data_IF_452157108814
#
_entry.id   IF_452157108814
#
_cell.length_a   1.000
_cell.length_b   1.000
_cell.length_c   1.000
_cell.angle_alpha   90.00
_cell.angle_beta   90.00
_cell.angle_gamma   90.00
#
_symmetry.space_group_name_H-M   'P 1'
#
loop_
_entity.id
_entity.type
_entity.pdbx_description
1 polymer ?
#
# COMPACT_ATOMS: atom_id res chain seq x y z
N UNK A 1 -34.19 -64.77 13.52
CA UNK A 1 -34.93 -63.38 13.96
C UNK A 1 -33.54 -62.81 14.49
N UNK A 2 -32.84 -61.76 14.34
CA UNK A 2 -31.69 -60.99 14.69
C UNK A 2 -32.49 -59.71 14.90
N UNK A 3 -32.84 -59.05 16.18
CA UNK A 3 -33.13 -57.98 16.70
C UNK A 3 -31.95 -56.75 16.34
N UNK A 4 -31.99 -55.56 15.81
CA UNK A 4 -31.38 -54.70 15.63
C UNK A 4 -31.28 -53.57 17.20
N UNK A 5 -29.47 -52.88 16.65
CA UNK A 5 -29.72 -52.01 17.39
C UNK A 5 -29.34 -50.92 16.77
N UNK A 6 -30.31 -49.91 16.27
CA UNK A 6 -29.77 -48.56 15.60
C UNK A 6 -29.25 -47.79 16.71
N UNK A 7 -28.07 -47.50 16.66
CA UNK A 7 -27.79 -46.53 17.74
C UNK A 7 -28.61 -44.94 17.25
N UNK A 8 -29.49 -44.29 17.73
CA UNK A 8 -29.38 -43.08 16.98
C UNK A 8 -29.47 -42.35 18.77
N UNK A 9 -27.84 -42.07 18.77
CA UNK A 9 -27.55 -41.20 19.48
C UNK A 9 -28.16 -39.97 19.54
N UNK A 10 -28.85 -39.15 20.25
CA UNK A 10 -29.62 -38.05 20.02
C UNK A 10 -28.55 -36.94 20.79
N UNK A 11 -28.58 -36.06 20.13
CA UNK A 11 -27.64 -34.91 19.72
C UNK A 11 -28.05 -34.45 21.78
N UNK A 12 -27.13 -34.37 22.66
CA UNK A 12 -27.82 -33.51 24.26
C UNK A 12 -27.40 -32.33 24.38
N UNK A 13 -28.67 -31.42 24.73
CA UNK A 13 -29.11 -30.18 24.48
C UNK A 13 -28.04 -29.37 25.40
N UNK A 14 -27.06 -29.86 25.82
CA UNK A 14 -26.08 -29.44 26.40
C UNK A 14 -24.51 -29.47 25.25
N UNK A 15 -24.34 -30.90 24.38
CA UNK A 15 -23.94 -30.53 23.35
C UNK A 15 -24.01 -29.29 22.42
N UNK A 16 -25.21 -29.42 21.98
CA UNK A 16 -25.89 -28.18 21.27
C UNK A 16 -25.59 -27.03 21.86
N UNK A 17 -25.53 -26.92 22.89
CA UNK A 17 -24.86 -25.05 23.70
C UNK A 17 -23.37 -25.49 24.02
N UNK A 18 -22.81 -26.16 24.18
CA UNK A 18 -21.15 -26.25 23.96
C UNK A 18 -21.19 -25.75 23.02
N UNK A 19 -21.24 -26.58 21.55
CA UNK A 19 -20.95 -26.03 20.11
C UNK A 19 -21.15 -24.77 19.98
N UNK A 20 -22.77 -24.14 20.72
CA UNK A 20 -22.33 -22.65 20.23
C UNK A 20 -21.48 -21.66 20.92
N UNK A 21 -21.89 -22.19 21.94
CA UNK A 21 -20.58 -21.00 22.97
C UNK A 21 -19.03 -21.24 22.30
N UNK A 22 -18.69 -22.53 21.42
CA UNK A 22 -17.41 -22.47 20.87
C UNK A 22 -17.15 -21.54 19.61
N UNK A 23 -18.71 -21.48 18.59
CA UNK A 23 -18.64 -20.85 17.89
C UNK A 23 -18.70 -19.34 17.94
N UNK A 24 -19.44 -19.13 19.15
CA UNK A 24 -20.08 -18.01 19.68
C UNK A 24 -18.43 -17.02 19.91
N UNK A 25 -17.46 -18.05 20.84
CA UNK A 25 -15.71 -17.28 21.13
C UNK A 25 -15.10 -17.57 20.01
N UNK A 26 -15.13 -18.22 19.05
CA UNK A 26 -14.37 -18.22 17.98
C UNK A 26 -14.64 -17.07 17.03
N UNK A 27 -16.04 -16.45 16.78
CA UNK A 27 -16.50 -15.95 15.91
C UNK A 27 -16.21 -14.23 16.44
N UNK A 28 -16.20 -14.34 17.88
CA UNK A 28 -15.92 -13.08 18.46
C UNK A 28 -13.88 -12.57 18.00
N UNK A 29 -13.14 -13.30 17.66
CA UNK A 29 -11.84 -13.16 17.45
C UNK A 29 -11.75 -13.24 15.95
N UNK A 30 -12.47 -13.32 15.19
CA UNK A 30 -12.42 -12.97 13.87
C UNK A 30 -12.00 -11.64 13.20
N UNK A 31 -12.72 -11.35 13.39
CA UNK A 31 -12.92 -9.47 13.04
C UNK A 31 -11.46 -9.36 13.52
N UNK A 32 -10.60 -9.38 14.32
CA UNK A 32 -9.08 -8.47 14.65
C UNK A 32 -8.46 -9.56 13.88
N UNK A 33 -8.47 -10.71 13.60
CA UNK A 33 -7.58 -11.53 12.80
C UNK A 33 -7.48 -10.77 11.43
N UNK A 34 -8.97 -10.63 10.57
CA UNK A 34 -9.38 -10.13 9.28
C UNK A 34 -8.29 -9.01 8.75
N UNK A 35 -8.49 -7.80 9.99
CA UNK A 35 -8.28 -6.67 9.85
C UNK A 35 -6.58 -6.00 9.97
N UNK A 36 -6.15 -7.14 10.48
CA UNK A 36 -4.59 -6.97 10.06
C UNK A 36 -4.08 -7.80 9.18
N UNK A 37 -4.46 -8.62 8.52
CA UNK A 37 -4.56 -9.09 7.09
C UNK A 37 -4.54 -8.46 5.77
N UNK A 38 -5.49 -7.64 6.31
CA UNK A 38 -6.02 -6.69 4.97
C UNK A 38 -5.12 -5.70 4.98
N UNK A 39 -4.42 -5.30 5.94
CA UNK A 39 -3.58 -3.90 6.23
C UNK A 39 -2.46 -4.30 5.54
N UNK A 40 -2.02 -5.41 6.22
CA UNK A 40 -0.51 -6.16 5.78
C UNK A 40 -0.67 -6.21 4.46
N UNK A 41 -2.14 -6.61 3.50
CA UNK A 41 -2.05 -6.84 2.25
C UNK A 41 -1.81 -5.30 1.65
N UNK A 42 -2.33 -4.35 2.02
CA UNK A 42 -2.81 -2.94 1.62
C UNK A 42 -1.51 -2.15 1.97
N UNK A 43 -0.72 -2.22 2.81
CA UNK A 43 0.55 -1.88 3.11
C UNK A 43 1.55 -2.24 1.76
N UNK A 44 1.60 -3.51 1.65
CA UNK A 44 2.41 -4.36 0.61
C UNK A 44 1.92 -3.55 -1.31
N UNK A 45 0.46 -3.37 -1.43
CA UNK A 45 -0.14 -2.67 -2.67
C UNK A 45 0.42 -1.21 -2.64
N UNK A 46 0.23 -0.84 -1.41
CA UNK A 46 0.67 0.74 -1.51
C UNK A 46 2.24 0.96 -1.56
N UNK A 47 3.18 0.10 -1.13
CA UNK A 47 4.58 -0.37 -1.80
C UNK A 47 4.65 -0.52 -2.70
N UNK A 48 4.28 -0.89 -3.63
CA UNK A 48 3.95 -1.62 -4.40
C UNK A 48 3.97 -0.46 -6.12
N UNK A 49 2.60 0.05 -5.62
CA UNK A 49 2.13 1.13 -6.11
C UNK A 49 2.85 2.12 -6.28
N UNK A 50 3.75 3.02 -5.45
CA UNK A 50 4.45 3.90 -5.35
C UNK A 50 6.02 3.63 -5.89
N UNK A 51 6.22 2.63 -5.95
CA UNK A 51 7.36 2.14 -6.42
C UNK A 51 7.62 1.66 -8.46
N UNK A 52 6.26 0.93 -8.62
CA UNK A 52 5.77 1.25 -9.74
C UNK A 52 5.43 2.53 -10.45
N UNK A 53 5.17 3.26 -9.71
CA UNK A 53 4.92 4.66 -10.07
C UNK A 53 5.86 5.54 -10.26
N UNK A 54 6.93 5.29 -9.46
CA UNK A 54 8.00 5.98 -9.92
C UNK A 54 8.63 5.63 -11.17
N UNK A 55 8.90 4.13 -10.78
CA UNK A 55 9.49 3.30 -12.19
C UNK A 55 8.91 3.65 -13.41
N UNK A 56 7.55 3.62 -13.61
CA UNK A 56 6.65 4.51 -15.00
C UNK A 56 7.45 5.87 -15.09
N UNK A 57 7.07 6.88 -14.01
CA UNK A 57 7.32 7.90 -13.85
C UNK A 57 8.79 7.86 -15.26
N UNK A 58 9.72 7.31 -15.11
CA UNK A 58 11.06 7.35 -15.11
C UNK A 58 11.07 6.96 -16.77
N UNK A 59 10.50 5.67 -16.86
CA UNK A 59 9.96 4.95 -17.74
C UNK A 59 9.57 6.30 -18.98
N UNK A 60 8.55 6.69 -18.74
CA UNK A 60 7.45 7.58 -19.51
C UNK A 60 8.57 9.10 -19.70
N UNK A 61 9.60 9.65 -19.21
CA UNK A 61 10.25 10.72 -19.18
C UNK A 61 11.15 9.94 -20.65
N UNK A 62 11.75 9.25 -19.75
CA UNK A 62 12.52 8.78 -21.32
C UNK A 62 12.26 8.69 -22.65
N UNK A 63 10.81 7.66 -22.26
CA UNK A 63 10.16 7.22 -24.14
C UNK A 63 9.46 8.38 -24.53
N UNK A 64 8.73 9.61 -23.53
CA UNK A 64 8.62 10.64 -24.37
C UNK A 64 9.21 11.81 -24.70
N UNK A 65 10.76 11.67 -24.29
CA UNK A 65 11.51 13.13 -24.16
C UNK A 65 11.01 13.92 -23.71
N UNK A 66 10.27 14.14 -22.33
CA UNK A 66 10.07 15.04 -21.57
C UNK A 66 10.13 14.72 -20.11
N UNK A 67 10.30 15.76 -18.93
CA UNK A 67 10.30 15.36 -18.01
C UNK A 67 8.79 14.81 -17.07
N UNK A 68 9.07 13.77 -16.47
CA UNK A 68 7.75 13.41 -16.09
C UNK A 68 7.58 13.13 -14.17
N UNK A 69 6.92 13.44 -13.25
CA UNK A 69 6.83 13.52 -11.88
C UNK A 69 5.83 12.06 -11.67
N UNK A 70 6.52 11.81 -10.92
CA UNK A 70 5.41 10.40 -9.74
C UNK A 70 5.20 11.93 -9.14
N UNK A 71 3.15 11.89 -8.72
CA UNK A 71 3.14 13.39 -7.67
C UNK A 71 2.07 12.50 -6.75
N UNK A 72 2.39 12.97 -5.42
CA UNK A 72 1.91 12.44 -4.47
C UNK A 72 0.85 14.01 -4.08
N UNK A 73 -0.38 13.20 -3.46
CA UNK A 73 -1.34 14.32 -2.70
C UNK A 73 -1.33 13.11 -1.41
N UNK A 74 -1.04 14.44 -0.18
CA UNK A 74 -1.02 13.79 0.94
C UNK A 74 -2.52 13.24 1.33
N UNK A 75 -3.39 14.44 1.52
CA UNK A 75 -4.46 15.19 1.90
C UNK A 75 -5.25 14.19 0.79
N UNK A 76 -5.43 13.97 -0.24
CA UNK A 76 -6.42 12.61 -0.82
C UNK A 76 -5.85 11.10 -0.80
N UNK A 77 -4.74 11.32 -0.32
CA UNK A 77 -3.90 9.85 -0.35
C UNK A 77 -3.32 8.99 -1.24
N UNK A 78 -3.48 9.79 -2.05
CA UNK A 78 -3.33 9.34 -4.11
C UNK A 78 -2.08 9.47 -4.58
N UNK A 79 -1.54 8.81 -5.58
CA UNK A 79 -0.55 9.49 -6.68
C UNK A 79 -0.59 9.31 -7.71
N UNK A 80 0.35 9.64 -9.09
CA UNK A 80 0.01 9.60 -10.27
C UNK A 80 0.87 10.21 -11.20
N UNK A 81 0.94 10.03 -12.47
CA UNK A 81 1.68 11.11 -12.95
C UNK A 81 1.43 12.38 -13.63
N UNK A 82 1.88 13.05 -13.50
CA UNK A 82 2.36 14.24 -14.05
C UNK A 82 3.45 14.86 -15.09
N UNK A 83 3.14 15.41 -16.29
CA UNK A 83 4.10 15.75 -16.94
C UNK A 83 3.68 17.28 -17.81
N UNK A 84 4.01 18.45 -17.74
CA UNK A 84 3.98 19.55 -17.79
C UNK A 84 3.53 19.62 -19.30
N UNK A 85 2.73 20.71 -19.86
CA UNK A 85 2.21 21.36 -19.14
C UNK A 85 0.37 20.83 -18.86
N UNK A 86 0.24 19.70 -18.50
CA UNK A 86 -0.76 19.28 -18.15
C UNK A 86 -1.68 19.71 -16.80
N UNK A 87 -2.52 20.36 -16.84
CA UNK A 87 -3.42 20.50 -15.92
C UNK A 87 -3.81 19.51 -14.48
N UNK A 88 -3.70 18.74 -14.80
CA UNK A 88 -3.75 17.59 -13.63
C UNK A 88 -3.04 16.24 -13.97
N UNK A 89 -2.57 15.43 -12.69
CA UNK A 89 -2.04 14.15 -13.12
C UNK A 89 -2.91 13.11 -13.37
N UNK A 90 -2.26 12.26 -14.04
CA UNK A 90 -2.92 10.86 -13.82
C UNK A 90 -3.33 10.10 -12.73
N UNK A 91 -4.53 10.43 -11.77
CA UNK A 91 -4.41 10.10 -10.47
C UNK A 91 -4.69 8.58 -10.68
N UNK A 92 -3.75 7.57 -9.37
CA UNK A 92 -4.11 6.55 -9.67
C UNK A 92 -4.68 5.94 -8.26
N UNK A 93 -4.92 4.75 -7.94
CA UNK A 93 -5.78 4.29 -6.75
C UNK A 93 -5.35 4.81 -5.20
N UNK A 94 -6.18 5.36 -4.58
CA UNK A 94 -5.74 6.22 -3.03
C UNK A 94 -4.98 4.82 -2.49
N UNK A 95 -4.43 5.16 -1.43
CA UNK A 95 -3.81 4.46 -0.21
C UNK A 95 -4.64 4.29 0.77
N UNK A 96 -4.59 3.54 1.82
CA UNK A 96 -6.10 3.23 2.87
C UNK A 96 -4.87 4.40 3.94
N UNK A 97 -5.73 4.60 4.89
CA UNK A 97 -5.34 5.62 6.33
C UNK A 97 -4.55 4.63 6.90
N UNK A 98 -4.51 3.19 6.81
CA UNK A 98 -3.39 2.38 7.53
C UNK A 98 -2.26 2.30 7.25
N UNK A 99 -1.87 3.00 5.89
CA UNK A 99 -0.33 3.60 5.69
C UNK A 99 -0.39 5.17 5.91
N UNK A 100 0.83 5.43 6.30
CA UNK A 100 1.38 6.99 6.77
C UNK A 100 2.75 6.78 5.52
N UNK A 101 2.62 8.12 4.94
CA UNK A 101 3.55 8.45 3.76
C UNK A 101 4.24 9.54 4.68
N UNK A 102 5.54 9.82 4.58
CA UNK A 102 6.22 10.81 4.25
C UNK A 102 7.24 11.22 3.29
N UNK A 103 7.04 12.36 3.02
CA UNK A 103 7.88 12.69 1.77
C UNK A 103 9.11 13.58 2.42
N UNK A 104 10.23 13.49 1.57
CA UNK A 104 11.22 14.60 1.82
C UNK A 104 11.67 14.31 -0.40
N UNK A 105 10.89 15.47 -0.76
CA UNK A 105 11.33 15.78 -1.83
C UNK A 105 12.05 17.07 -1.98
N UNK A 106 12.22 17.41 -3.03
CA UNK A 106 13.23 18.80 -4.00
C UNK A 106 11.54 19.82 -3.99
N UNK A 107 12.19 20.82 -3.46
CA UNK A 107 10.45 21.77 -3.02
C UNK A 107 10.34 22.22 -4.32
N UNK A 108 9.24 23.23 -4.93
CA UNK A 108 8.74 23.25 -6.14
C UNK A 108 9.31 22.41 -6.79
N UNK A 109 9.40 21.11 -7.14
CA UNK A 109 9.44 20.53 -8.11
C UNK A 109 8.01 20.16 -9.18
N UNK A 110 7.49 19.87 -8.62
CA UNK A 110 6.11 19.76 -8.89
C UNK A 110 4.69 20.90 -8.03
N UNK A 111 3.78 21.43 -9.31
CA UNK A 111 3.00 22.18 -8.37
C UNK A 111 2.23 21.96 -7.16
N UNK A 112 2.18 23.04 -6.59
CA UNK A 112 1.51 22.99 -4.97
C UNK A 112 0.01 22.40 -5.36
N UNK A 113 -0.79 21.65 -4.23
CA UNK A 113 -0.02 21.25 -3.10
C UNK A 113 0.39 19.81 -3.15
N UNK A 114 1.18 19.59 -4.38
CA UNK A 114 1.83 17.83 -4.91
C UNK A 114 2.58 17.98 -4.26
N UNK A 115 3.22 16.59 -3.80
CA UNK A 115 5.17 16.46 -3.42
C UNK A 115 5.30 15.56 -4.29
N UNK A 116 6.47 15.14 -4.92
CA UNK A 116 6.86 14.45 -6.12
C UNK A 116 8.16 14.67 -6.51
N UNK A 117 8.79 13.57 -7.53
CA UNK A 117 10.10 13.31 -8.01
C UNK A 117 10.13 13.06 -9.45
N UNK A 118 10.36 14.21 -10.07
CA UNK A 118 10.52 14.65 -11.36
C UNK A 118 11.38 14.11 -11.79
N UNK A 119 11.06 13.15 -13.04
CA UNK A 119 12.32 12.43 -13.42
C UNK A 119 12.50 13.08 -15.04
N UNK A 120 14.13 13.05 -15.63
CA UNK A 120 14.52 13.82 -16.65
C UNK A 120 15.07 12.84 -17.82
N UNK A 121 14.70 13.39 -19.06
CA UNK A 121 15.11 12.24 -20.21
C UNK A 121 16.46 11.43 -20.05
N UNK A 122 17.03 12.57 -19.27
CA UNK A 122 18.60 11.92 -20.09
C UNK A 122 18.62 10.89 -18.44
N UNK A 123 17.71 10.37 -17.85
CA UNK A 123 17.89 9.60 -16.78
C UNK A 123 18.13 9.96 -15.66
N UNK A 124 18.15 11.26 -15.24
CA UNK A 124 18.49 11.77 -14.12
C UNK A 124 16.97 12.25 -13.34
N UNK A 125 16.83 13.10 -12.59
CA UNK A 125 15.97 13.66 -11.40
C UNK A 125 15.63 14.51 -10.42
N UNK A 126 15.34 14.86 -9.53
CA UNK A 126 15.19 15.62 -8.41
C UNK A 126 15.54 15.16 -7.09
N UNK A 127 15.46 13.55 -7.33
CA UNK A 127 15.66 12.75 -6.35
C UNK A 127 14.63 12.67 -5.12
N UNK A 128 14.52 12.17 -4.02
CA UNK A 128 14.03 12.25 -2.65
C UNK A 128 13.86 11.19 -2.28
N UNK A 129 13.50 11.03 -1.06
CA UNK A 129 12.87 9.91 0.07
C UNK A 129 11.41 10.05 0.03
N UNK A 130 10.37 8.75 0.13
CA UNK A 130 9.09 8.82 0.59
C UNK A 130 9.22 7.16 1.06
N UNK A 131 9.20 7.86 2.81
CA UNK A 131 8.72 6.99 3.50
C UNK A 131 6.93 6.35 3.44
N UNK A 132 6.98 4.91 3.45
CA UNK A 132 5.54 4.59 3.74
C UNK A 132 5.62 3.53 4.80
N UNK A 133 4.92 4.25 5.54
CA UNK A 133 4.81 3.77 7.22
C UNK A 133 3.35 2.71 7.23
N UNK A 134 3.79 2.00 8.30
CA UNK A 134 2.77 1.11 9.23
C UNK A 134 2.90 0.99 10.87
N UNK A 135 1.90 1.10 11.29
CA UNK A 135 1.77 0.95 12.69
C UNK A 135 2.61 -0.90 12.78
N UNK A 136 3.34 -0.75 14.13
CA UNK A 136 3.93 0.39 15.29
C UNK A 136 4.73 1.44 14.57
N UNK A 137 5.07 1.88 14.13
CA UNK A 137 6.41 2.54 12.99
C UNK A 137 7.29 1.50 12.12
N UNK A 138 6.89 0.79 11.67
CA UNK A 138 7.93 -0.16 10.71
C UNK A 138 7.59 0.24 9.31
N UNK A 139 7.96 -0.02 8.54
CA UNK A 139 7.79 0.60 6.85
C UNK A 139 9.08 0.56 5.78
N UNK A 140 9.10 1.08 5.00
CA UNK A 140 9.62 0.79 3.68
C UNK A 140 10.22 2.56 3.34
N UNK A 141 11.43 2.77 2.89
CA UNK A 141 12.12 3.63 2.69
C UNK A 141 12.15 3.61 0.85
N UNK A 142 11.72 4.04 0.11
CA UNK A 142 12.17 4.28 -1.55
C UNK A 142 12.71 5.36 -1.33
N UNK A 143 13.78 5.35 -2.00
CA UNK A 143 14.87 6.34 -2.34
C UNK A 143 15.36 6.83 -3.67
N UNK A 144 15.24 7.71 -4.19
CA UNK A 144 15.47 8.08 -5.71
C UNK A 144 16.66 9.25 -5.82
N UNK A 145 17.96 8.20 -6.10
CA UNK A 145 18.90 9.29 -6.82
C UNK A 145 18.54 10.34 -7.80
N UNK A 146 19.29 11.23 -7.29
CA UNK A 146 19.22 12.76 -8.00
C UNK A 146 19.96 12.10 -9.25
N UNK A 147 21.15 12.05 -9.19
CA UNK A 147 22.10 11.69 -10.29
C UNK A 147 21.71 10.71 -11.56
N UNK A 148 21.46 9.48 -10.86
CA UNK A 148 21.25 7.99 -11.90
C UNK A 148 19.55 7.57 -12.36
N UNK A 149 19.16 8.49 -11.26
CA UNK A 149 17.25 8.11 -11.18
C UNK A 149 17.03 6.73 -10.82
N UNK A 150 18.06 6.33 -10.16
CA UNK A 150 17.87 4.75 -9.58
C UNK A 150 17.09 4.88 -8.09
N UNK A 151 16.13 3.89 -8.38
CA UNK A 151 15.11 4.28 -7.28
C UNK A 151 15.97 2.42 -6.11
N UNK A 152 15.83 2.64 -4.96
CA UNK A 152 16.45 1.46 -3.67
C UNK A 152 15.35 1.61 -2.85
N UNK A 153 15.16 0.56 -2.53
CA UNK A 153 14.46 0.34 -1.30
C UNK A 153 15.12 -0.64 0.17
N UNK A 154 14.57 0.39 0.99
CA UNK A 154 15.56 0.28 2.33
C UNK A 154 14.03 -0.01 3.58
N UNK A 155 14.32 -1.27 4.22
CA UNK A 155 13.31 -1.52 5.30
C UNK A 155 13.32 -0.18 6.08
N UNK A 156 12.68 0.05 7.18
CA UNK A 156 12.61 0.64 8.44
C UNK A 156 12.27 0.04 9.33
N UNK A 157 13.39 -0.22 10.34
CA UNK A 157 12.99 -1.30 11.63
C UNK A 157 12.31 0.18 12.86
N UNK A 158 11.70 -0.39 13.49
CA UNK A 158 11.49 0.34 15.22
C UNK A 158 12.76 0.93 15.35
#
# INVERSE_FOLDING_TARGET
MTHRANWRRGFTLIELLVVMTIVAAISATVPFVYDRWQAAAAYRKAVDAIADGLQSARQQATRTARPTALVLDLQERRHGLWQAPAPQPAWSAAWPPSVQIRVDVAEGAVPAPWLGVVFMPDGGGTGGTIDILRAPQTGTRLRVDWLTGRLAQQAILP
#
